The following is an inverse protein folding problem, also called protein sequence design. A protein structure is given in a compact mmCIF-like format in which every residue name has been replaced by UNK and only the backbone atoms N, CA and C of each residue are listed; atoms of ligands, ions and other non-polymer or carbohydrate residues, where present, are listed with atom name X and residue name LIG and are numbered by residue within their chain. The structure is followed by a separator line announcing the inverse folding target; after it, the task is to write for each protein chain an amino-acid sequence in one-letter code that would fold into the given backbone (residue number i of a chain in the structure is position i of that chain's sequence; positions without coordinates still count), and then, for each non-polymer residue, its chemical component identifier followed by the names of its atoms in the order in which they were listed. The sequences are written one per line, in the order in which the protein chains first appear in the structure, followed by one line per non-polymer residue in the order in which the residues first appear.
data_IF_185140344855
#
_entry.id   IF_185140344855
#
_cell.length_a   1.000
_cell.length_b   1.000
_cell.length_c   1.000
_cell.angle_alpha   90.00
_cell.angle_beta   90.00
_cell.angle_gamma   90.00
#
_symmetry.space_group_name_H-M   'P 1'
#
loop_
_entity.id
_entity.type
_entity.pdbx_description
1 polymer ?
#
# COMPACT_ATOMS: atom_id res chain seq x y z
N UNK A 1 27.52 -14.54 -5.02
CA UNK A 1 26.34 -15.40 -4.78
C UNK A 1 25.38 -13.38 -5.13
N UNK A 2 23.79 -13.53 -5.55
CA UNK A 2 23.35 -12.43 -5.50
C UNK A 2 22.54 -12.09 -4.26
N UNK A 3 21.99 -10.62 -3.69
CA UNK A 3 21.48 -10.07 -2.78
C UNK A 3 20.20 -10.83 -2.60
N UNK A 4 20.01 -11.10 -1.74
CA UNK A 4 18.25 -11.71 -1.53
C UNK A 4 17.78 -10.23 -1.41
N UNK A 5 16.46 -10.01 -2.02
CA UNK A 5 15.13 -9.02 -1.62
C UNK A 5 14.64 -8.81 -1.15
N UNK A 6 14.81 -7.83 -0.33
CA UNK A 6 14.37 -7.31 1.01
C UNK A 6 13.22 -6.34 0.40
N UNK A 7 12.23 -6.42 1.64
CA UNK A 7 11.08 -5.41 1.77
C UNK A 7 10.89 -3.86 1.09
N UNK A 8 10.00 -3.92 0.78
CA UNK A 8 10.28 -2.26 -0.02
C UNK A 8 10.89 -2.12 -1.38
N UNK A 9 12.18 -3.20 -1.74
CA UNK A 9 12.88 -2.65 -3.04
C UNK A 9 11.81 -2.77 -4.37
N UNK A 10 12.37 -2.28 -5.45
CA UNK A 10 11.73 -2.37 -6.41
C UNK A 10 12.33 -3.44 -7.66
N UNK A 11 11.48 -4.23 -8.62
CA UNK A 11 12.15 -5.17 -9.36
C UNK A 11 11.39 -4.99 -10.68
N UNK A 12 12.49 -5.41 -11.48
CA UNK A 12 11.34 -5.14 -12.47
C UNK A 12 11.39 -6.86 -13.83
N UNK A 13 10.45 -7.12 -13.83
CA UNK A 13 10.64 -8.52 -14.48
C UNK A 13 10.81 -8.47 -16.30
N UNK A 14 11.76 -9.52 -16.84
CA UNK A 14 11.76 -9.57 -17.84
C UNK A 14 11.27 -9.42 -19.11
N UNK A 15 10.11 -9.23 -18.83
CA UNK A 15 8.58 -8.82 -19.55
C UNK A 15 8.25 -6.77 -19.31
N UNK A 16 8.96 -6.29 -18.66
CA UNK A 16 8.95 -4.62 -18.52
C UNK A 16 7.17 -4.78 -17.57
N UNK A 17 7.23 -5.46 -16.73
CA UNK A 17 6.64 -5.10 -15.69
C UNK A 17 7.37 -5.30 -14.64
N UNK A 18 6.63 -3.77 -13.60
CA UNK A 18 7.57 -3.74 -12.12
C UNK A 18 6.39 -4.29 -11.13
N UNK A 19 6.87 -4.77 -10.35
CA UNK A 19 6.82 -4.68 -8.81
C UNK A 19 7.49 -4.28 -7.80
N UNK A 20 7.32 -4.36 -6.35
CA UNK A 20 7.68 -4.18 -5.07
C UNK A 20 7.64 -5.36 -4.33
N UNK A 21 8.43 -5.81 -3.31
CA UNK A 21 8.89 -6.94 -2.85
C UNK A 21 8.05 -6.39 -1.58
N UNK A 22 7.26 -7.02 -1.29
CA UNK A 22 6.38 -7.37 0.07
C UNK A 22 7.22 -7.63 1.24
N UNK A 23 7.29 -8.47 1.42
CA UNK A 23 8.38 -9.69 2.25
C UNK A 23 8.86 -11.09 1.61
N UNK A 24 9.81 -11.11 2.12
CA UNK A 24 10.45 -12.83 2.30
C UNK A 24 9.74 -13.64 3.58
N UNK A 25 8.74 -14.27 3.01
CA UNK A 25 7.95 -15.50 4.02
C UNK A 25 9.18 -16.86 3.97
N UNK A 26 8.67 -17.75 4.93
CA UNK A 26 8.98 -19.31 5.04
C UNK A 26 7.55 -19.84 4.71
N UNK A 27 7.48 -20.79 3.73
CA UNK A 27 6.48 -21.43 3.61
C UNK A 27 6.33 -22.68 4.77
N UNK A 28 4.98 -22.66 5.26
CA UNK A 28 4.92 -23.46 6.75
C UNK A 28 4.97 -24.82 6.57
N UNK A 29 4.01 -25.35 5.65
CA UNK A 29 4.68 -26.91 5.60
C UNK A 29 6.12 -27.53 4.94
N UNK A 30 6.43 -26.46 3.55
CA UNK A 30 8.08 -26.93 3.24
C UNK A 30 9.04 -26.50 3.37
N UNK A 31 8.61 -25.36 4.24
CA UNK A 31 10.13 -25.01 5.01
C UNK A 31 10.64 -23.73 3.76
N UNK A 32 10.77 -23.64 2.26
CA UNK A 32 11.10 -23.26 1.47
C UNK A 32 10.84 -21.84 1.52
N UNK A 33 11.53 -20.91 0.95
CA UNK A 33 11.71 -19.17 1.46
C UNK A 33 10.79 -18.91 -0.08
N UNK A 34 9.96 -17.93 0.31
CA UNK A 34 8.90 -17.55 -0.59
C UNK A 34 9.18 -15.68 -0.70
N UNK A 35 9.45 -15.36 -1.86
CA UNK A 35 9.34 -13.81 -1.98
C UNK A 35 8.19 -13.89 -1.78
N UNK A 36 7.72 -12.92 -1.74
CA UNK A 36 6.11 -12.17 -1.64
C UNK A 36 5.94 -10.71 -2.25
N UNK A 37 5.58 -10.71 -3.22
CA UNK A 37 5.56 -9.58 -4.39
C UNK A 37 4.55 -8.94 -4.90
N UNK A 38 4.10 -7.59 -5.41
CA UNK A 38 2.94 -6.92 -5.81
C UNK A 38 3.38 -6.55 -6.85
N UNK A 39 1.97 -6.64 -7.89
CA UNK A 39 2.23 -5.88 -9.31
C UNK A 39 2.18 -4.44 -8.87
N UNK A 40 2.77 -3.57 -9.83
CA UNK A 40 2.77 -2.26 -9.78
C UNK A 40 1.75 -1.57 -11.00
N UNK A 41 1.02 -2.43 -11.44
CA UNK A 41 0.57 -2.29 -12.65
C UNK A 41 -0.95 -3.27 -12.38
N UNK A 42 -2.43 -2.78 -13.19
CA UNK A 42 -3.71 -3.79 -13.60
C UNK A 42 -4.49 -3.26 -12.01
N UNK A 43 -4.55 -4.29 -11.47
CA UNK A 43 -5.36 -4.22 -10.02
C UNK A 43 -4.19 -4.37 -8.83
N UNK A 44 -2.82 -4.24 -9.36
CA UNK A 44 -1.78 -4.07 -7.98
C UNK A 44 -2.03 -5.70 -7.08
N UNK A 45 -2.51 -7.59 -7.73
CA UNK A 45 -2.38 -7.90 -7.43
C UNK A 45 -0.80 -8.61 -6.75
N UNK A 46 -1.26 -9.18 -5.24
CA UNK A 46 -0.14 -9.99 -4.65
C UNK A 46 -0.03 -11.29 -4.90
N UNK A 47 1.29 -11.87 -4.86
CA UNK A 47 1.82 -13.11 -5.29
C UNK A 47 3.02 -14.13 -4.87
N UNK A 48 2.99 -14.95 -4.34
CA UNK A 48 4.19 -15.81 -3.67
C UNK A 48 4.71 -16.53 -4.77
N UNK A 49 6.30 -16.58 -4.63
CA UNK A 49 7.24 -17.33 -5.70
C UNK A 49 8.15 -18.13 -4.88
N UNK A 50 8.85 -18.97 -5.17
CA UNK A 50 10.23 -19.86 -4.70
C UNK A 50 11.30 -18.68 -4.81
N UNK A 51 11.75 -18.43 -3.70
CA UNK A 51 12.60 -18.10 -3.33
C UNK A 51 14.13 -18.27 -4.93
N UNK A 52 14.63 -19.57 -4.97
CA UNK A 52 15.33 -19.61 -6.23
C UNK A 52 14.60 -19.33 -7.43
N UNK A 53 13.30 -19.42 -7.39
CA UNK A 53 12.84 -19.15 -8.97
C UNK A 53 12.61 -17.84 -9.31
N UNK A 54 12.64 -16.82 -8.21
CA UNK A 54 12.55 -15.32 -8.42
C UNK A 54 13.94 -15.04 -8.40
N UNK A 55 15.08 -15.84 -8.21
CA UNK A 55 16.45 -14.88 -8.26
C UNK A 55 17.27 -15.77 -9.65
N UNK A 56 16.20 -16.73 -10.30
CA UNK A 56 16.63 -17.40 -11.16
C UNK A 56 17.02 -16.67 -12.69
N UNK A 57 17.89 -17.14 -13.37
CA UNK A 57 18.27 -16.33 -14.71
C UNK A 57 17.07 -16.32 -16.01
N UNK A 58 17.03 -15.23 -16.55
CA UNK A 58 15.87 -16.08 -17.82
C UNK A 58 16.41 -17.26 -18.99
N UNK A 59 15.75 -17.37 -18.93
CA UNK A 59 15.68 -18.86 -20.04
C UNK A 59 16.13 -18.22 -21.50
N UNK A 60 17.27 -18.19 -21.73
CA UNK A 60 18.28 -18.13 -22.93
C UNK A 60 17.78 -18.62 -24.08
N UNK A 61 17.49 -20.10 -24.07
CA UNK A 61 16.78 -21.20 -25.05
C UNK A 61 15.45 -20.23 -25.62
N UNK A 62 14.55 -20.04 -24.57
CA UNK A 62 13.71 -19.83 -24.74
C UNK A 62 12.93 -18.28 -25.17
N UNK A 63 13.89 -17.46 -24.56
CA UNK A 63 14.20 -16.11 -24.67
C UNK A 63 15.13 -15.59 -24.97
N UNK A 64 15.80 -15.54 -26.51
CA UNK A 64 17.26 -15.57 -27.12
C UNK A 64 16.93 -13.45 -26.71
N UNK A 65 16.14 -12.94 -27.08
CA UNK A 65 15.81 -11.16 -27.48
C UNK A 65 16.54 -10.39 -26.39
N UNK A 66 15.99 -11.07 -24.95
CA UNK A 66 15.92 -10.28 -23.77
C UNK A 66 17.37 -10.06 -23.43
N UNK A 67 17.63 -8.84 -23.48
CA UNK A 67 18.79 -8.31 -22.61
C UNK A 67 19.14 -8.86 -20.93
N UNK A 68 18.12 -8.35 -20.56
CA UNK A 68 18.11 -8.86 -19.16
C UNK A 68 17.99 -10.33 -18.95
N UNK A 69 19.41 -10.22 -17.46
CA UNK A 69 19.86 -11.67 -17.54
C UNK A 69 19.36 -12.36 -16.32
N UNK A 70 18.68 -11.60 -15.72
CA UNK A 70 17.67 -12.45 -14.04
C UNK A 70 16.08 -12.13 -14.95
N UNK A 71 15.28 -13.03 -14.59
CA UNK A 71 14.00 -12.87 -14.39
C UNK A 71 13.41 -11.63 -13.69
N UNK A 72 13.96 -11.42 -12.74
CA UNK A 72 13.80 -10.25 -11.70
C UNK A 72 15.08 -9.45 -11.66
N UNK A 73 14.99 -8.25 -11.99
CA UNK A 73 16.23 -7.63 -11.93
C UNK A 73 15.92 -6.20 -11.11
N UNK A 74 16.47 -5.78 -10.12
CA UNK A 74 16.63 -4.82 -8.85
C UNK A 74 16.39 -3.03 -9.28
N UNK A 75 15.51 -2.67 -9.50
CA UNK A 75 15.77 -1.24 -9.70
C UNK A 75 16.00 -0.09 -8.49
N UNK A 76 16.63 0.75 -8.62
CA UNK A 76 16.48 1.66 -7.62
C UNK A 76 15.70 3.33 -7.91
N UNK A 77 15.69 3.30 -9.30
CA UNK A 77 14.87 4.87 -9.62
C UNK A 77 13.73 3.90 -10.93
N UNK A 78 12.62 4.42 -10.16
CA UNK A 78 11.28 3.60 -10.32
C UNK A 78 10.74 4.99 -11.67
N UNK A 79 11.23 6.24 -11.07
CA UNK A 79 10.38 7.39 -12.14
C UNK A 79 11.31 7.48 -13.33
N UNK A 80 12.17 6.85 -13.84
CA UNK A 80 13.30 6.78 -14.71
C UNK A 80 12.53 5.45 -15.70
N UNK A 81 12.21 4.40 -14.96
CA UNK A 81 11.37 3.17 -15.76
C UNK A 81 10.46 3.59 -16.07
N UNK A 82 9.06 4.39 -15.53
CA UNK A 82 8.12 4.23 -16.11
C UNK A 82 7.95 5.28 -17.24
N UNK A 83 8.56 6.40 -17.17
CA UNK A 83 8.98 6.96 -19.11
C UNK A 83 8.85 6.21 -20.08
N UNK A 84 9.85 5.03 -20.20
CA UNK A 84 9.58 3.47 -21.32
C UNK A 84 8.64 3.05 -22.01
N UNK A 85 7.26 2.84 -20.91
CA UNK A 85 6.65 2.02 -21.17
C UNK A 85 5.16 2.28 -21.95
N UNK A 86 5.26 4.08 -21.74
CA UNK A 86 4.22 4.60 -22.75
C UNK A 86 3.59 4.09 -24.22
N UNK A 87 4.89 3.09 -24.47
CA UNK A 87 4.05 2.52 -26.28
C UNK A 87 3.57 0.67 -26.25
N UNK A 88 3.49 0.87 -25.25
CA UNK A 88 2.62 -0.45 -25.32
C UNK A 88 1.61 -0.73 -24.52
N UNK A 89 0.58 -0.23 -23.88
CA UNK A 89 -0.47 -0.03 -23.66
C UNK A 89 -1.98 0.28 -24.20
N UNK A 90 -1.82 0.62 -25.48
CA UNK A 90 -2.88 1.22 -26.48
C UNK A 90 -3.40 0.02 -27.05
N UNK A 91 -3.54 -0.88 -26.51
CA UNK A 91 -4.18 -2.31 -27.00
C UNK A 91 -5.05 -2.83 -25.83
N UNK A 92 -5.39 -2.86 -24.84
CA UNK A 92 -6.22 -3.27 -23.93
C UNK A 92 -6.51 -2.49 -23.43
N UNK A 93 -7.02 -1.22 -23.78
CA UNK A 93 -7.96 -0.07 -22.70
C UNK A 93 -8.83 -0.12 -24.28
N UNK A 94 -9.95 -0.80 -23.87
CA UNK A 94 -11.41 -0.69 -24.58
C UNK A 94 -12.32 -1.47 -24.12
N UNK A 95 -12.36 -2.46 -22.76
CA UNK A 95 -13.26 -3.59 -22.22
C UNK A 95 -14.01 -3.05 -20.61
N UNK A 96 -13.05 -2.02 -19.76
CA UNK A 96 -13.95 -1.85 -18.56
C UNK A 96 -14.34 -0.10 -18.66
N UNK A 97 -14.93 0.00 -19.56
CA UNK A 97 -15.56 1.47 -19.42
C UNK A 97 -16.91 1.52 -19.75
N UNK A 98 -17.88 0.22 -18.71
CA UNK A 98 -19.32 0.27 -18.44
C UNK A 98 -19.33 -0.62 -16.84
N UNK A 99 -20.27 0.21 -16.68
CA UNK A 99 -20.77 0.11 -14.94
C UNK A 99 -20.13 0.92 -14.02
N UNK A 100 -20.23 1.94 -13.50
CA UNK A 100 -22.07 2.32 -13.38
C UNK A 100 -21.67 4.12 -12.69
N UNK A 101 -21.88 4.76 -13.42
CA UNK A 101 -22.82 6.31 -12.96
C UNK A 101 -24.15 5.70 -12.76
N UNK A 102 -24.56 6.83 -11.72
CA UNK A 102 -25.65 6.79 -11.47
C UNK A 102 -25.98 6.14 -9.69
N UNK A 103 -25.85 7.16 -9.00
CA UNK A 103 -27.03 7.57 -8.20
C UNK A 103 -26.75 8.85 -7.13
N UNK A 104 -26.63 10.39 -7.74
CA UNK A 104 -26.98 11.03 -6.68
C UNK A 104 -28.15 11.33 -6.54
N UNK A 105 -28.87 11.42 -5.39
CA UNK A 105 -30.38 11.78 -4.48
C UNK A 105 -30.01 12.60 -3.33
N UNK A 106 -30.36 13.99 -3.44
CA UNK A 106 -30.01 14.72 -2.51
C UNK A 106 -31.05 14.38 -1.17
N UNK A 107 -30.46 14.83 -0.08
CA UNK A 107 -31.74 15.08 1.17
C UNK A 107 -30.87 15.72 1.76
N UNK A 108 -31.47 17.22 1.55
CA UNK A 108 -31.14 18.21 2.75
C UNK A 108 -31.68 18.03 4.35
N UNK A 109 -30.71 18.08 5.00
CA UNK A 109 -30.66 18.58 6.29
C UNK A 109 -29.43 19.05 7.69
N UNK A 110 -30.26 20.00 8.00
CA UNK A 110 -28.95 20.70 9.43
C UNK A 110 -27.59 21.43 8.66
N UNK A 111 -27.38 22.10 7.93
CA UNK A 111 -25.69 23.11 8.17
C UNK A 111 -25.49 23.05 9.67
N UNK A 112 -24.91 22.72 10.36
CA UNK A 112 -24.43 23.25 11.87
C UNK A 112 -22.73 23.74 11.80
N UNK A 113 -22.83 24.88 11.90
CA UNK A 113 -21.34 25.49 12.00
C UNK A 113 -19.77 25.21 12.43
N UNK A 114 -19.75 23.87 12.59
CA UNK A 114 -18.68 23.03 12.34
C UNK A 114 -17.75 23.04 11.19
N UNK A 115 -17.88 23.10 10.46
CA UNK A 115 -17.13 23.07 9.21
C UNK A 115 -16.47 24.07 9.07
N UNK A 116 -16.03 25.11 9.63
CA UNK A 116 -14.70 26.29 9.99
C UNK A 116 -13.39 25.80 10.39
N UNK A 117 -13.88 24.75 11.16
CA UNK A 117 -12.66 24.04 12.19
C UNK A 117 -11.70 23.14 11.41
N UNK A 118 -12.29 22.07 10.18
CA UNK A 118 -12.09 20.72 9.69
C UNK A 118 -10.97 20.81 9.40
N UNK A 119 -9.90 19.76 9.91
CA UNK A 119 -8.55 20.00 9.41
C UNK A 119 -7.17 21.04 9.80
N UNK A 120 -7.91 21.57 10.99
CA UNK A 120 -7.15 22.38 12.00
C UNK A 120 -6.54 21.99 13.07
N UNK A 121 -5.35 22.27 14.03
CA UNK A 121 -4.87 22.18 15.15
C UNK A 121 -4.08 20.59 15.00
N UNK A 122 -4.73 19.77 16.19
CA UNK A 122 -4.26 18.95 16.22
C UNK A 122 -3.81 18.06 14.94
N UNK A 123 -5.27 18.00 14.23
CA UNK A 123 -5.22 17.18 12.65
C UNK A 123 -4.26 17.31 12.43
N UNK A 124 -4.05 18.45 11.83
CA UNK A 124 -2.42 18.26 10.85
C UNK A 124 -1.41 18.16 11.68
N UNK A 125 -0.86 18.24 12.82
CA UNK A 125 -0.22 17.51 13.87
C UNK A 125 -0.13 16.26 13.82
N UNK A 126 -1.24 15.63 13.68
CA UNK A 126 -1.57 14.07 13.53
C UNK A 126 -1.04 13.49 11.77
N UNK A 127 -1.34 14.63 10.94
CA UNK A 127 -1.15 13.95 9.86
C UNK A 127 0.37 14.52 9.45
N UNK A 128 1.35 14.97 10.06
CA UNK A 128 2.57 15.19 9.84
C UNK A 128 3.59 14.37 10.78
N UNK A 129 2.75 13.80 11.89
CA UNK A 129 3.78 13.11 12.85
C UNK A 129 4.22 11.20 11.85
N UNK A 130 5.48 11.78 12.28
CA UNK A 130 6.68 10.98 11.53
C UNK A 130 6.27 9.44 12.26
N UNK A 131 5.85 9.06 13.40
CA UNK A 131 5.61 7.95 14.27
C UNK A 131 4.15 7.70 14.38
N UNK A 132 3.87 6.61 14.65
CA UNK A 132 2.40 5.75 15.25
C UNK A 132 2.46 6.29 16.62
N UNK A 133 3.34 6.66 17.67
CA UNK A 133 3.62 6.75 18.89
C UNK A 133 2.99 7.97 18.86
N UNK A 134 3.32 9.05 18.44
CA UNK A 134 3.64 10.39 18.52
C UNK A 134 1.72 11.02 17.93
N UNK A 135 1.11 9.55 16.99
CA UNK A 135 0.13 9.64 16.21
C UNK A 135 -1.11 9.25 17.20
N UNK A 136 -0.42 8.59 18.24
CA UNK A 136 -1.54 7.94 19.21
C UNK A 136 -1.44 9.17 20.43
N UNK A 137 -0.78 9.66 20.89
CA UNK A 137 -0.45 10.34 22.04
C UNK A 137 -1.70 12.37 21.28
N UNK A 138 -1.62 12.16 20.34
CA UNK A 138 -1.99 13.27 19.58
C UNK A 138 -3.92 12.96 19.42
N UNK A 139 -3.92 11.95 19.13
CA UNK A 139 -5.20 11.07 19.09
C UNK A 139 -6.09 10.98 20.72
N UNK A 140 -5.11 10.66 21.60
CA UNK A 140 -5.67 10.49 23.25
C UNK A 140 -5.71 11.72 23.92
N UNK A 141 -4.65 13.13 23.39
CA UNK A 141 -4.81 14.25 23.86
C UNK A 141 -6.50 14.62 23.81
N UNK A 142 -6.92 14.57 21.96
CA UNK A 142 -7.55 15.56 21.75
C UNK A 142 -8.73 14.55 21.28
N UNK A 143 -9.31 13.53 21.99
CA UNK A 143 -9.93 12.33 22.26
C UNK A 143 -11.54 13.18 21.89
N UNK A 144 -11.65 14.24 22.84
CA UNK A 144 -13.31 14.72 23.07
C UNK A 144 -13.19 15.88 21.50
N UNK A 145 -12.18 16.42 21.40
CA UNK A 145 -12.32 17.34 19.70
C UNK A 145 -12.56 16.55 18.62
N UNK A 146 -12.20 15.43 18.15
CA UNK A 146 -12.27 14.68 16.81
C UNK A 146 -13.70 14.92 16.59
N UNK A 147 -13.69 15.59 15.48
CA UNK A 147 -15.12 15.14 14.80
C UNK A 147 -15.23 13.90 13.86
N UNK A 148 -16.74 13.49 13.86
CA UNK A 148 -16.50 12.58 12.83
C UNK A 148 -16.39 12.38 11.37
N UNK A 149 -15.78 13.77 10.92
CA UNK A 149 -15.52 13.70 9.66
C UNK A 149 -14.13 13.80 9.54
N UNK A 150 -13.40 13.86 10.84
CA UNK A 150 -11.90 13.52 11.00
C UNK A 150 -11.78 12.52 11.37
N UNK A 151 -12.54 11.83 11.63
CA UNK A 151 -12.53 10.02 12.08
C UNK A 151 -12.33 9.28 10.85
N UNK A 152 -13.85 9.84 9.95
CA UNK A 152 -13.92 9.04 8.52
C UNK A 152 -12.76 8.91 7.68
N UNK A 153 -11.76 10.45 7.75
CA UNK A 153 -10.53 11.19 7.02
C UNK A 153 -9.52 10.65 7.62
N UNK A 154 -9.48 9.84 8.90
CA UNK A 154 -8.46 9.42 9.84
C UNK A 154 -8.64 7.57 8.99
N UNK A 155 -9.49 6.90 9.36
CA UNK A 155 -9.99 5.72 8.79
C UNK A 155 -9.53 5.61 6.85
N UNK A 156 -9.88 6.29 6.29
CA UNK A 156 -9.79 6.35 4.63
C UNK A 156 -8.38 6.39 4.85
N UNK A 157 -7.46 7.15 5.27
CA UNK A 157 -5.95 7.52 5.47
C UNK A 157 -5.12 5.95 5.53
N UNK A 158 -5.64 5.04 6.78
CA UNK A 158 -5.41 3.95 6.71
C UNK A 158 -6.03 2.95 6.20
N UNK A 159 -6.97 2.93 5.18
CA UNK A 159 -7.37 1.89 4.91
C UNK A 159 -8.41 0.66 5.59
N UNK A 160 -8.99 1.65 6.76
CA UNK A 160 -9.65 0.88 7.86
C UNK A 160 -10.96 0.99 7.13
N UNK A 161 -11.96 0.22 7.53
CA UNK A 161 -13.84 0.38 7.51
C UNK A 161 -13.91 0.85 8.89
N UNK A 162 -15.01 2.16 9.17
CA UNK A 162 -14.87 2.62 10.25
C UNK A 162 -16.58 2.05 10.44
N UNK A 163 -16.66 1.22 12.19
CA UNK A 163 -18.21 0.50 12.63
C UNK A 163 -19.32 1.85 12.58
N UNK A 164 -18.71 2.92 13.44
CA UNK A 164 -19.40 4.56 13.48
C UNK A 164 -20.88 3.72 14.73
N UNK A 165 -20.41 3.06 15.06
CA UNK A 165 -21.22 2.26 16.77
C UNK A 165 -21.03 3.49 17.68
N UNK A 166 -20.01 3.97 17.82
CA UNK A 166 -19.72 4.91 19.23
C UNK A 166 -18.23 5.28 18.80
N UNK A 167 -17.87 6.77 19.09
CA UNK A 167 -16.72 7.23 18.84
C UNK A 167 -15.49 7.13 19.61
N UNK A 168 -16.04 6.88 21.05
CA UNK A 168 -14.63 6.05 21.47
C UNK A 168 -13.97 4.66 21.31
N UNK A 169 -15.17 3.93 21.17
CA UNK A 169 -15.08 3.16 20.35
C UNK A 169 -14.18 2.37 19.41
N UNK A 170 -14.31 4.04 18.14
CA UNK A 170 -13.91 3.99 17.00
C UNK A 170 -12.41 4.47 17.18
N UNK A 171 -12.27 5.52 18.25
CA UNK A 171 -10.94 6.05 18.41
C UNK A 171 -10.44 5.08 19.39
N UNK A 172 -10.55 4.32 20.23
CA UNK A 172 -9.81 2.75 20.49
C UNK A 172 -9.47 1.76 19.75
N UNK A 173 -10.48 1.34 18.59
CA UNK A 173 -9.95 0.87 17.39
C UNK A 173 -9.13 0.99 16.78
N UNK A 174 -8.74 2.66 16.50
CA UNK A 174 -7.11 3.63 15.58
C UNK A 174 -6.42 3.17 16.29
N UNK A 175 -6.34 3.38 18.00
CA UNK A 175 -5.58 3.08 18.71
C UNK A 175 -4.74 2.21 18.93
N UNK A 176 -5.60 0.56 18.56
CA UNK A 176 -4.92 -0.56 19.38
C UNK A 176 -4.45 -0.75 17.60
N UNK A 177 -5.39 -0.27 16.46
CA UNK A 177 -4.13 -0.34 15.39
C UNK A 177 -2.81 -0.01 15.08
N UNK A 178 -2.67 1.51 15.37
CA UNK A 178 -1.35 1.85 15.98
C UNK A 178 -0.44 1.32 16.38
N UNK A 179 -0.80 0.64 18.01
CA UNK A 179 0.02 -0.54 18.46
C UNK A 179 0.40 -1.49 18.07
N UNK A 180 -0.25 -2.56 17.08
CA UNK A 180 -0.24 -3.57 16.27
C UNK A 180 0.73 -3.25 15.19
N UNK A 181 0.39 -2.00 14.12
CA UNK A 181 1.61 -1.62 13.46
C UNK A 181 2.90 -1.13 13.79
N UNK A 182 2.80 -0.65 15.23
CA UNK A 182 4.27 -0.23 15.99
C UNK A 182 4.73 -1.61 16.29
N UNK A 183 4.34 -2.57 16.19
CA UNK A 183 5.37 -3.74 16.86
C UNK A 183 5.42 -4.46 15.65
N UNK A 184 4.42 -4.72 14.56
CA UNK A 184 4.58 -5.43 12.96
C UNK A 184 5.64 -4.49 12.36
N UNK A 185 5.64 -3.17 12.38
CA UNK A 185 6.33 -2.32 11.30
C UNK A 185 7.75 -2.57 12.17
N UNK A 186 7.90 -1.82 13.15
CA UNK A 186 9.48 -1.61 14.04
C UNK A 186 9.89 -3.11 13.53
N UNK A 187 9.53 -4.44 13.71
CA UNK A 187 10.12 -5.21 12.99
C UNK A 187 10.41 -5.73 11.79
N UNK A 188 9.85 -4.72 10.83
CA UNK A 188 9.69 -5.14 9.31
C UNK A 188 10.63 -3.97 8.60
N UNK A 189 11.17 -2.86 9.21
CA UNK A 189 11.52 -1.98 8.83
C UNK A 189 13.23 -2.02 9.42
N UNK A 190 13.50 -2.60 10.59
CA UNK A 190 14.63 -2.63 11.32
C UNK A 190 15.34 -3.79 10.58
N UNK A 191 15.80 -3.43 9.38
CA UNK A 191 17.52 -4.18 8.59
C UNK A 191 18.18 -3.14 7.97
#
# INVERSE_FOLDING_TARGET
MREEPKPGEFYRHFKNKLYQIVAVATHSETREKLVIYQALYGEYGVYARPMDMFMSEVDKEKYSDVKQKYRFERIEDIAKESKSDKASDSKVIEQDKKLKEDSVSNDNTLKTDKDADFGKGYFIEFLEADDLSTKKEILIANRELISERELDTIYEIYGLKRRKIDRDLDIADLIGYFDMQQQYEGKRLRK
#
